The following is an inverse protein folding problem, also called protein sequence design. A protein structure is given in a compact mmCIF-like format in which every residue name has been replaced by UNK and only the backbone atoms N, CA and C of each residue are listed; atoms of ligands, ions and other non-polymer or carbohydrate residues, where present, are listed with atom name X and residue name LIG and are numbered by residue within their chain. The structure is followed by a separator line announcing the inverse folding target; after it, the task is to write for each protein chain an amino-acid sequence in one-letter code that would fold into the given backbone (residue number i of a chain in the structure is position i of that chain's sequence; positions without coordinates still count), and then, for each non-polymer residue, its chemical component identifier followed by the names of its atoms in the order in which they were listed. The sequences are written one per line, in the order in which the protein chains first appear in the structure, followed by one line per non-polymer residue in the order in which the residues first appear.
data_IF_936233286187
#
_entry.id   IF_936233286187
#
_cell.length_a   1.000
_cell.length_b   1.000
_cell.length_c   1.000
_cell.angle_alpha   90.00
_cell.angle_beta   90.00
_cell.angle_gamma   90.00
#
_symmetry.space_group_name_H-M   'P 1'
#
loop_
_entity.id
_entity.type
_entity.pdbx_description
1 polymer ?
#
# COMPACT_ATOMS: atom_id res chain seq x y z
N UNK A 1 33.86 -10.57 3.80
CA UNK A 1 32.73 -10.85 3.61
C UNK A 1 31.66 -10.39 4.48
N UNK A 2 30.98 -9.50 4.44
CA UNK A 2 30.19 -8.93 5.39
C UNK A 2 29.05 -10.49 5.51
N UNK A 3 28.37 -11.06 6.42
CA UNK A 3 27.41 -11.93 6.68
C UNK A 3 25.67 -11.75 6.15
N UNK A 4 25.02 -12.01 5.25
CA UNK A 4 23.97 -11.30 4.54
C UNK A 4 22.69 -12.14 5.60
N UNK A 5 22.01 -11.69 6.29
CA UNK A 5 20.74 -11.97 6.58
C UNK A 5 19.57 -12.09 5.72
N UNK A 6 18.52 -12.74 5.26
CA UNK A 6 17.26 -12.96 4.58
C UNK A 6 16.30 -11.65 5.67
N UNK A 7 15.91 -10.59 4.53
CA UNK A 7 15.05 -9.81 5.55
C UNK A 7 13.26 -10.02 4.57
N UNK A 8 12.49 -10.20 5.35
CA UNK A 8 11.21 -10.50 4.46
C UNK A 8 10.20 -9.56 5.29
N UNK A 9 8.97 -8.82 4.32
CA UNK A 9 8.05 -8.17 5.00
C UNK A 9 7.01 -8.79 4.73
N UNK A 10 5.99 -8.77 5.20
CA UNK A 10 4.92 -9.70 5.39
C UNK A 10 3.62 -8.87 5.16
N UNK A 11 2.69 -8.47 4.62
CA UNK A 11 1.11 -7.90 5.14
C UNK A 11 -0.01 -8.57 6.02
N UNK A 12 -0.56 -8.92 6.86
CA UNK A 12 -1.35 -9.17 7.94
C UNK A 12 -3.06 -8.77 7.10
N UNK A 13 -3.72 -9.88 7.02
CA UNK A 13 -5.13 -9.48 6.05
C UNK A 13 -5.75 -9.04 7.07
N UNK A 14 -6.29 -7.52 6.82
CA UNK A 14 -7.20 -7.06 7.67
C UNK A 14 -8.50 -7.58 7.75
N UNK A 15 -8.87 -8.45 6.98
CA UNK A 15 -10.08 -9.28 7.09
C UNK A 15 -10.14 -10.34 8.31
N UNK A 16 -8.53 -10.29 8.69
CA UNK A 16 -8.18 -11.85 9.79
C UNK A 16 -8.19 -11.21 10.89
N UNK A 17 -7.92 -9.81 11.09
CA UNK A 17 -7.91 -8.94 12.47
C UNK A 17 -9.15 -9.31 13.37
N UNK A 18 -10.56 -9.86 12.89
CA UNK A 18 -11.55 -10.48 13.84
C UNK A 18 -10.89 -11.88 13.97
N UNK A 19 -10.05 -12.85 13.96
CA UNK A 19 -10.00 -13.97 14.51
C UNK A 19 -9.04 -13.56 15.41
N UNK A 20 -9.13 -14.55 16.64
CA UNK A 20 -8.31 -14.14 18.00
C UNK A 20 -6.97 -14.12 17.98
N UNK A 21 -6.35 -13.34 18.53
CA UNK A 21 -4.77 -12.91 18.49
C UNK A 21 -4.19 -13.93 18.30
N UNK A 22 -4.08 -14.86 19.23
CA UNK A 22 -3.33 -15.84 19.78
C UNK A 22 -3.07 -16.93 18.29
N UNK A 23 -3.46 -16.86 17.20
CA UNK A 23 -3.19 -18.06 16.48
C UNK A 23 -2.38 -17.04 15.12
N UNK A 24 -2.00 -16.10 15.10
CA UNK A 24 -1.12 -14.95 14.06
C UNK A 24 -1.87 -15.60 13.10
N UNK A 25 -2.73 -14.85 12.22
CA UNK A 25 -3.72 -14.94 11.17
C UNK A 25 -2.65 -14.56 9.87
N UNK A 26 -3.26 -15.68 8.80
CA UNK A 26 -2.56 -15.79 7.58
C UNK A 26 -1.85 -14.31 6.96
N UNK A 27 -0.64 -14.34 7.17
CA UNK A 27 0.14 -13.20 6.49
C UNK A 27 0.50 -13.29 4.80
N UNK A 28 1.21 -12.26 4.18
CA UNK A 28 1.31 -13.07 2.73
C UNK A 28 2.35 -11.85 2.78
N UNK A 29 3.24 -12.86 1.86
CA UNK A 29 5.44 -12.02 1.48
C UNK A 29 4.95 -10.68 0.25
N UNK A 30 5.13 -9.81 0.73
CA UNK A 30 5.10 -8.78 -0.07
C UNK A 30 6.34 -7.95 -0.94
N UNK A 31 7.31 -8.43 0.03
CA UNK A 31 8.91 -8.23 0.02
C UNK A 31 9.47 -8.35 0.62
N UNK A 32 10.97 -8.99 -0.30
CA UNK A 32 12.21 -9.48 0.71
C UNK A 32 13.77 -9.21 0.00
N UNK A 33 14.80 -9.00 0.94
CA UNK A 33 15.75 -8.15 0.41
C UNK A 33 16.66 -9.10 1.48
N UNK A 34 17.90 -8.48 1.55
CA UNK A 34 19.23 -8.79 2.64
C UNK A 34 19.44 -8.19 3.35
N UNK A 35 19.93 -7.78 4.78
CA UNK A 35 20.57 -7.08 5.39
C UNK A 35 22.09 -7.31 6.13
N UNK A 36 23.29 -6.97 6.37
CA UNK A 36 24.30 -7.35 7.12
C UNK A 36 23.98 -7.62 8.36
N UNK A 37 24.24 -8.81 9.04
CA UNK A 37 23.92 -9.54 9.62
C UNK A 37 24.56 -8.92 11.68
N UNK A 38 25.23 -7.75 11.37
CA UNK A 38 26.34 -7.02 12.00
C UNK A 38 25.17 -6.36 12.37
N UNK A 39 24.27 -6.16 11.89
CA UNK A 39 23.26 -4.87 12.18
C UNK A 39 22.33 -5.24 13.17
N UNK A 40 21.59 -4.07 14.23
CA UNK A 40 20.48 -4.30 15.29
C UNK A 40 19.51 -4.52 14.26
N UNK A 41 18.84 -5.95 14.66
CA UNK A 41 17.68 -6.07 14.09
C UNK A 41 16.40 -5.25 13.93
N UNK A 42 16.31 -4.27 14.78
CA UNK A 42 15.20 -3.43 15.18
C UNK A 42 15.70 -2.30 14.36
N UNK A 43 16.65 -1.52 14.27
CA UNK A 43 16.97 -0.71 13.04
C UNK A 43 17.15 -1.55 11.54
N UNK A 44 17.03 -2.76 11.24
CA UNK A 44 16.78 -3.00 10.00
C UNK A 44 15.42 -2.92 9.83
N UNK A 45 14.19 -3.14 10.93
CA UNK A 45 12.84 -3.20 10.98
C UNK A 45 12.41 -1.60 10.76
N UNK A 46 12.82 -1.09 11.74
CA UNK A 46 12.70 0.68 10.95
C UNK A 46 12.70 1.43 9.91
N UNK A 47 14.14 0.76 9.19
CA UNK A 47 14.81 1.08 7.91
C UNK A 47 13.67 0.36 6.85
N UNK A 48 13.04 -0.81 6.82
CA UNK A 48 11.99 -1.40 6.07
C UNK A 48 10.64 -0.53 6.08
N UNK A 49 10.16 -0.25 7.64
CA UNK A 49 9.23 0.49 7.49
C UNK A 49 9.54 2.25 6.70
N UNK A 50 10.29 2.58 7.24
CA UNK A 50 10.43 3.76 6.08
C UNK A 50 10.83 3.64 4.44
N UNK A 51 11.27 2.71 4.07
CA UNK A 51 11.35 2.00 2.75
C UNK A 51 9.94 2.46 2.02
N UNK A 52 9.51 1.02 2.73
CA UNK A 52 8.25 0.82 2.24
C UNK A 52 7.32 2.17 2.03
N UNK A 53 7.23 2.36 3.44
CA UNK A 53 6.16 3.75 3.64
C UNK A 53 6.72 4.65 2.92
N UNK A 54 7.39 5.58 2.63
CA UNK A 54 8.05 6.72 2.46
C UNK A 54 9.22 6.53 1.12
N UNK A 55 10.00 5.78 1.01
CA UNK A 55 10.83 5.51 0.23
C UNK A 55 11.03 5.55 -1.45
N UNK A 56 9.64 5.71 -1.67
CA UNK A 56 9.45 5.82 -3.13
C UNK A 56 9.12 7.26 -3.13
N UNK A 57 8.82 7.82 -2.21
CA UNK A 57 8.20 9.90 -2.41
C UNK A 57 9.26 10.46 -2.42
N UNK A 58 9.26 11.00 -3.71
CA UNK A 58 10.42 12.33 -3.42
C UNK A 58 10.78 13.34 -2.90
N UNK A 59 9.67 14.13 -2.00
CA UNK A 59 9.84 14.61 -1.28
C UNK A 59 10.38 14.70 0.23
N UNK A 60 10.68 13.37 0.60
CA UNK A 60 11.35 12.67 1.73
C UNK A 60 13.03 12.38 1.62
N UNK A 61 13.01 12.29 0.56
CA UNK A 61 14.50 12.02 -0.21
C UNK A 61 14.58 11.83 -1.63
N UNK A 62 15.94 11.13 -1.82
CA UNK A 62 15.70 10.31 -3.17
C UNK A 62 14.94 9.35 -3.23
N UNK A 63 14.17 9.60 -4.17
CA UNK A 63 13.42 7.84 -4.27
C UNK A 63 14.37 6.55 -4.38
N UNK A 64 14.10 5.59 -3.66
CA UNK A 64 14.58 4.04 -3.50
C UNK A 64 13.81 3.50 -4.68
N UNK A 65 14.97 3.26 -5.72
CA UNK A 65 14.49 1.82 -6.89
C UNK A 65 13.14 0.52 -6.18
N UNK A 66 13.81 -0.19 -5.03
CA UNK A 66 13.26 -0.94 -4.31
C UNK A 66 11.45 -0.50 -3.80
N UNK A 67 11.03 0.69 -3.72
CA UNK A 67 9.80 1.32 -3.03
C UNK A 67 9.20 1.44 -4.27
N UNK A 68 10.01 2.17 -5.36
CA UNK A 68 9.10 2.18 -6.21
C UNK A 68 8.52 0.64 -7.23
N UNK A 69 9.29 -0.32 -7.19
CA UNK A 69 8.88 -0.94 -7.76
C UNK A 69 7.94 -1.98 -6.63
N UNK A 70 8.11 -1.81 -5.29
CA UNK A 70 7.32 -2.41 -4.28
C UNK A 70 5.43 -1.45 -4.70
N UNK A 71 5.69 -0.20 -4.81
CA UNK A 71 4.57 0.96 -5.36
C UNK A 71 3.83 0.04 -6.88
N UNK A 72 4.65 0.09 -7.81
CA UNK A 72 4.64 -0.26 -8.97
C UNK A 72 3.34 -1.60 -8.53
N UNK A 73 3.67 -2.74 -7.91
CA UNK A 73 2.70 -4.02 -7.88
C UNK A 73 1.55 -3.85 -7.57
N UNK A 74 1.64 -2.42 -6.81
CA UNK A 74 0.13 -2.08 -6.36
C UNK A 74 0.01 -2.65 -4.58
N UNK A 75 1.60 -2.54 -3.81
CA UNK A 75 1.13 -2.76 -2.66
C UNK A 75 1.08 -1.82 -1.39
N UNK A 76 0.62 -1.79 -0.33
CA UNK A 76 0.03 -0.91 0.45
C UNK A 76 1.75 -0.29 1.54
N UNK A 77 1.38 0.62 1.87
CA UNK A 77 1.91 1.06 3.12
C UNK A 77 1.78 -0.23 4.20
N UNK A 78 3.29 0.05 5.15
CA UNK A 78 3.02 -0.78 5.94
C UNK A 78 2.58 -0.33 7.19
N UNK A 79 1.38 -1.11 8.28
CA UNK A 79 1.21 -0.63 9.06
C UNK A 79 0.50 -1.29 10.22
N UNK A 80 0.31 -0.53 11.27
CA UNK A 80 0.20 -1.90 12.83
C UNK A 80 -0.28 -3.12 12.40
N UNK A 81 0.36 -4.15 12.52
CA UNK A 81 0.17 -5.25 12.49
C UNK A 81 0.32 -6.25 11.44
N UNK A 82 1.51 -5.31 10.77
CA UNK A 82 2.22 -5.98 9.32
C UNK A 82 3.41 -6.88 10.20
N UNK A 83 4.53 -7.22 9.72
CA UNK A 83 5.22 -8.54 10.12
C UNK A 83 6.75 -8.46 9.77
N UNK A 84 7.86 -7.86 9.54
CA UNK A 84 9.09 -8.10 9.26
C UNK A 84 10.09 -9.32 10.04
N UNK A 85 10.02 -10.03 9.10
CA UNK A 85 11.12 -11.18 9.51
C UNK A 85 12.45 -10.81 9.25
N UNK A 86 13.72 -11.02 10.41
CA UNK A 86 15.08 -10.29 9.85
C UNK A 86 15.73 -11.67 10.40
N UNK A 87 16.47 -12.52 9.49
CA UNK A 87 16.98 -14.01 10.12
C UNK A 87 15.47 -14.76 10.47
N UNK A 88 15.75 -15.14 11.44
CA UNK A 88 14.53 -16.49 12.06
C UNK A 88 13.96 -15.28 12.83
N UNK A 89 13.86 -13.90 13.11
CA UNK A 89 13.15 -13.93 14.57
C UNK A 89 11.86 -12.66 13.39
N UNK A 90 10.46 -12.85 13.93
CA UNK A 90 9.64 -12.24 13.65
C UNK A 90 9.27 -10.77 14.67
N UNK A 91 9.04 -9.75 13.59
CA UNK A 91 8.62 -8.43 14.19
C UNK A 91 7.17 -8.13 13.98
N UNK A 92 6.44 -7.87 14.72
CA UNK A 92 5.07 -7.20 14.69
C UNK A 92 5.38 -5.68 14.39
N UNK A 93 4.91 -4.97 13.96
CA UNK A 93 4.43 -3.45 13.71
C UNK A 93 3.27 -2.86 14.87
N UNK A 94 3.95 -2.87 15.87
CA UNK A 94 3.14 -2.24 17.24
C UNK A 94 2.69 -1.19 16.80
N UNK A 95 1.74 -0.19 17.73
CA UNK A 95 1.86 1.14 18.16
C UNK A 95 2.97 2.14 18.05
N UNK A 96 3.39 1.18 18.99
CA UNK A 96 4.90 2.11 19.09
C UNK A 96 5.74 0.99 19.14
N UNK A 97 6.98 1.66 17.76
CA UNK A 97 7.86 0.34 17.69
C UNK A 97 7.77 -1.02 17.14
N UNK A 98 8.69 -2.23 17.88
CA UNK A 98 8.33 -3.82 17.09
C UNK A 98 8.44 -4.42 18.70
N UNK A 99 7.75 -5.62 18.12
CA UNK A 99 7.24 -6.05 19.22
C UNK A 99 7.80 -7.55 18.81
N UNK A 100 8.30 -8.43 19.34
CA UNK A 100 8.81 -9.87 18.53
C UNK A 100 7.68 -10.87 19.14
N UNK A 101 7.20 -11.72 18.05
CA UNK A 101 6.12 -12.73 17.61
C UNK A 101 6.63 -13.99 17.41
N UNK A 102 5.93 -15.24 17.63
CA UNK A 102 5.96 -16.52 16.55
C UNK A 102 5.72 -16.21 15.44
N UNK A 103 6.41 -17.21 14.87
CA UNK A 103 6.29 -17.37 13.49
C UNK A 103 4.71 -17.38 13.13
N UNK A 104 4.13 -16.87 12.10
CA UNK A 104 2.72 -16.73 11.49
C UNK A 104 2.25 -18.30 11.04
N UNK A 105 1.20 -18.68 11.70
CA UNK A 105 0.43 -20.20 11.24
C UNK A 105 0.66 -20.21 9.55
N UNK A 106 0.35 -19.36 8.86
CA UNK A 106 0.33 -19.08 7.28
C UNK A 106 1.24 -18.40 6.86
N UNK A 107 2.22 -18.39 5.95
CA UNK A 107 2.39 -17.75 4.73
C UNK A 107 2.32 -18.03 3.21
N UNK A 108 1.19 -17.44 3.20
CA UNK A 108 0.96 -17.13 1.49
C UNK A 108 2.55 -16.25 0.65
N UNK A 109 2.91 -17.54 -0.23
CA UNK A 109 3.54 -15.91 -0.97
C UNK A 109 2.59 -15.90 -1.99
N UNK A 110 3.01 -14.57 -2.59
CA UNK A 110 1.78 -13.86 -3.91
C UNK A 110 2.34 -15.26 -4.49
N UNK A 111 1.65 -15.39 -5.28
CA UNK A 111 0.94 -16.15 -6.34
C UNK A 111 1.69 -15.97 -7.12
N UNK A 112 2.87 -16.98 -8.24
CA UNK A 112 3.93 -16.45 -9.17
C UNK A 112 2.20 -16.13 -10.04
N UNK A 113 3.09 -14.34 -10.82
CA UNK A 113 2.22 -13.29 -11.96
C UNK A 113 0.95 -13.88 -12.08
N UNK A 114 -0.12 -13.64 -11.87
CA UNK A 114 -1.23 -13.69 -13.00
C UNK A 114 -0.61 -12.87 -14.33
N UNK A 115 -0.14 -13.74 -15.36
CA UNK A 115 0.51 -13.83 -17.00
C UNK A 115 -0.27 -11.88 -16.62
N UNK A 116 0.22 -11.09 -17.48
CA UNK A 116 -0.35 -9.95 -17.88
C UNK A 116 -1.29 -10.13 -18.83
N UNK A 117 -2.50 -9.49 -18.02
CA UNK A 117 -4.15 -9.57 -18.95
C UNK A 117 -3.73 -9.21 -20.56
N UNK A 118 -3.50 -9.72 -21.22
CA UNK A 118 -3.37 -9.70 -22.70
C UNK A 118 -3.18 -8.54 -23.43
N UNK A 119 -2.45 -6.97 -23.34
CA UNK A 119 -2.25 -5.77 -23.00
C UNK A 119 -3.48 -5.78 -24.22
N UNK A 120 -4.64 -5.17 -24.10
CA UNK A 120 -5.80 -4.69 -25.09
C UNK A 120 -4.93 -4.46 -26.34
N UNK A 121 -5.23 -5.15 -27.45
CA UNK A 121 -4.72 -4.78 -28.59
C UNK A 121 -4.83 -3.01 -28.67
N UNK A 122 -3.93 -2.53 -29.23
CA UNK A 122 -4.30 -1.10 -29.10
C UNK A 122 -5.48 -1.30 -30.08
N UNK A 123 -6.78 -0.06 -30.13
CA UNK A 123 -7.79 -0.48 -31.26
C UNK A 123 -7.18 -0.26 -32.82
N UNK A 124 -7.68 -0.99 -33.18
CA UNK A 124 -7.45 -1.04 -34.48
C UNK A 124 -8.26 -0.15 -35.50
N UNK A 125 -7.73 0.87 -35.47
CA UNK A 125 -7.86 2.21 -36.25
C UNK A 125 -9.48 1.53 -37.17
N UNK A 126 -10.87 1.59 -36.93
CA UNK A 126 -11.53 0.98 -37.58
C UNK A 126 -11.89 3.09 -38.10
N UNK A 127 -11.53 3.39 -39.20
CA UNK A 127 -11.94 4.05 -39.71
C UNK A 127 -13.15 4.59 -39.60
N UNK A 128 -13.43 5.68 -39.04
CA UNK A 128 -14.86 6.18 -38.55
C UNK A 128 -15.55 6.73 -39.81
N UNK A 129 -16.62 6.32 -39.71
CA UNK A 129 -17.62 6.65 -41.25
C UNK A 129 -17.80 8.60 -40.93
N UNK A 130 -17.68 9.42 -41.94
CA UNK A 130 -17.94 10.58 -41.50
C UNK A 130 -19.62 10.95 -40.79
N UNK A 131 -19.65 10.94 -39.90
CA UNK A 131 -21.15 11.27 -39.17
C UNK A 131 -21.03 12.86 -40.10
N UNK A 132 -22.17 13.29 -40.46
CA UNK A 132 -22.92 14.46 -41.28
C UNK A 132 -23.18 14.96 -40.14
N UNK A 133 -21.77 16.43 -40.19
CA UNK A 133 -22.94 17.78 -39.38
C UNK A 133 -24.50 17.95 -39.51
N UNK A 134 -25.09 18.21 -38.42
CA UNK A 134 -26.23 18.74 -37.60
C UNK A 134 -26.48 19.51 -37.10
N UNK A 135 -26.12 21.16 -37.13
CA UNK A 135 -26.72 22.11 -36.41
C UNK A 135 -27.74 22.18 -36.21
N UNK A 136 -28.29 22.34 -35.04
CA UNK A 136 -29.71 22.84 -34.55
C UNK A 136 -29.00 23.12 -32.83
N UNK A 137 -28.70 23.81 -32.54
CA UNK A 137 -30.29 25.32 -32.65
C UNK A 137 -30.68 25.80 -31.07
N UNK A 138 -30.12 27.28 -30.91
CA UNK A 138 -31.15 28.14 -29.90
C UNK A 138 -31.81 27.29 -28.62
N UNK A 139 -31.57 27.40 -27.44
CA UNK A 139 -32.45 27.43 -26.31
C UNK A 139 -32.63 28.17 -25.45
N UNK A 140 -32.00 29.28 -24.75
CA UNK A 140 -32.41 29.95 -23.77
C UNK A 140 -33.28 30.10 -22.74
N UNK A 141 -33.09 30.06 -21.42
CA UNK A 141 -33.83 30.45 -20.07
C UNK A 141 -33.33 29.43 -18.78
N UNK A 142 -32.60 30.03 -17.84
CA UNK A 142 -32.98 31.01 -17.19
C UNK A 142 -33.50 31.34 -15.96
N UNK A 143 -32.93 30.52 -14.76
CA UNK A 143 -33.10 31.23 -13.13
C UNK A 143 -32.28 30.72 -12.09
N UNK A 144 -32.45 31.46 -11.06
CA UNK A 144 -31.46 32.19 -10.49
C UNK A 144 -31.29 31.02 -9.20
N UNK A 145 -30.30 31.75 -7.54
CA UNK A 145 -29.63 30.85 -7.39
C UNK A 145 -30.48 30.57 -5.52
N UNK A 146 -29.79 29.76 -5.09
CA UNK A 146 -30.65 29.13 -3.43
C UNK A 146 -29.02 29.00 -2.58
N UNK A 147 -28.95 30.50 -1.84
CA UNK A 147 -29.00 30.47 -0.74
C UNK A 147 -29.76 29.28 0.29
N UNK A 148 -29.54 29.59 1.52
CA UNK A 148 -28.94 29.71 2.35
C UNK A 148 -27.60 28.77 2.94
N UNK A 149 -27.14 29.17 4.27
CA UNK A 149 -27.54 28.70 5.83
C UNK A 149 -26.48 28.52 6.92
N UNK A 150 -26.42 29.60 7.82
CA UNK A 150 -25.06 29.42 8.46
C UNK A 150 -25.23 28.66 9.71
N UNK A 151 -24.25 27.60 10.37
CA UNK A 151 -24.67 27.34 11.75
C UNK A 151 -24.84 28.02 12.76
N UNK A 152 -25.72 27.43 13.68
CA UNK A 152 -25.94 28.61 15.29
C UNK A 152 -25.23 27.78 15.82
N UNK A 153 -24.32 29.17 16.34
CA UNK A 153 -23.75 28.96 17.92
C UNK A 153 -24.34 28.89 18.86
N UNK A 154 -24.02 27.50 19.55
CA UNK A 154 -24.35 27.43 21.43
C UNK A 154 -23.52 26.29 21.98
N UNK A 155 -22.46 26.53 22.77
CA UNK A 155 -23.04 27.04 24.13
C UNK A 155 -22.46 26.12 25.63
N UNK A 156 -21.06 25.78 25.98
CA UNK A 156 -20.59 25.10 26.90
C UNK A 156 -20.88 26.32 28.21
N UNK A 157 -21.92 25.55 29.23
CA UNK A 157 -21.74 26.22 30.15
C UNK A 157 -20.50 25.54 31.02
N UNK A 158 -20.03 26.32 32.26
CA UNK A 158 -19.15 26.03 33.36
C UNK A 158 -19.36 25.44 34.20
#
# INVERSE_FOLDING_TARGET
MSDQIPVRVFHTDIFSRFRSADEGGPVVLVFSSTASADRDPLEICDEMFELLNVGHDAEFGTPDPRAIDYRNQGHRGLSVGDIVQVGATYYEIGPVGFTIVAPPSGIRSPAPEYPDPPRAAPPTSQSAPAFAMRTRGRGARGRPPAGPTTPPTKGRPT
#
